data_IF_671655084931
#
_entry.id   IF_671655084931
#
_cell.length_a   1.000
_cell.length_b   1.000
_cell.length_c   1.000
_cell.angle_alpha   90.00
_cell.angle_beta   90.00
_cell.angle_gamma   90.00
#
_symmetry.space_group_name_H-M   'P 1'
#
loop_
_entity.id
_entity.type
_entity.pdbx_description
1 polymer ?
#
# COMPACT_ATOMS: atom_id res chain seq x y z
N UNK A 1 41.83 -15.05 -17.20
CA UNK A 1 40.55 -15.05 -18.51
C UNK A 1 39.26 -15.24 -18.16
N UNK A 2 38.48 -14.03 -18.10
CA UNK A 2 36.83 -14.29 -17.89
C UNK A 2 37.11 -14.76 -19.28
N UNK A 3 35.97 -15.76 -19.96
CA UNK A 3 35.46 -16.29 -21.22
C UNK A 3 34.01 -15.65 -21.45
N UNK A 4 33.77 -14.46 -22.00
CA UNK A 4 32.27 -14.12 -21.89
C UNK A 4 31.71 -15.17 -23.51
N UNK A 5 30.62 -15.66 -23.09
CA UNK A 5 29.56 -15.97 -24.35
C UNK A 5 28.90 -15.27 -24.96
N UNK A 6 28.84 -14.72 -26.14
CA UNK A 6 27.93 -13.61 -26.44
C UNK A 6 27.13 -14.61 -27.03
N UNK A 7 25.99 -14.86 -26.87
CA UNK A 7 25.10 -15.78 -27.69
C UNK A 7 23.92 -15.28 -27.93
N UNK A 8 23.89 -14.86 -29.76
CA UNK A 8 22.79 -14.57 -30.70
C UNK A 8 22.08 -14.71 -30.90
N UNK A 9 20.72 -14.66 -30.31
CA UNK A 9 19.55 -15.19 -30.96
C UNK A 9 19.30 -15.04 -32.49
N UNK A 10 18.65 -16.21 -33.57
CA UNK A 10 18.34 -16.03 -34.65
C UNK A 10 17.16 -14.73 -34.85
N UNK A 11 17.52 -13.96 -36.02
CA UNK A 11 16.18 -13.33 -36.48
C UNK A 11 14.62 -13.56 -36.05
N UNK A 12 14.47 -14.91 -36.47
CA UNK A 12 13.18 -15.50 -36.22
C UNK A 12 12.85 -15.49 -35.33
N UNK A 13 13.54 -15.55 -33.79
CA UNK A 13 13.27 -16.05 -32.43
C UNK A 13 13.34 -13.77 -31.88
N UNK A 14 14.02 -13.29 -32.39
CA UNK A 14 13.65 -12.06 -31.66
C UNK A 14 12.64 -11.49 -31.69
N UNK A 15 11.48 -11.58 -31.88
CA UNK A 15 9.92 -10.94 -31.98
C UNK A 15 9.00 -12.49 -31.53
N UNK A 16 7.79 -12.37 -30.89
CA UNK A 16 6.91 -12.83 -30.74
C UNK A 16 5.63 -12.83 -29.19
N UNK A 17 5.16 -13.55 -29.19
CA UNK A 17 4.24 -13.48 -28.34
C UNK A 17 3.86 -14.60 -27.20
N UNK A 18 4.01 -13.91 -25.95
CA UNK A 18 3.62 -15.83 -24.86
C UNK A 18 1.97 -14.86 -24.41
N UNK A 19 1.53 -16.14 -24.18
CA UNK A 19 0.25 -15.03 -23.08
C UNK A 19 -0.25 -16.81 -22.72
N UNK A 20 -0.73 -16.42 -21.44
CA UNK A 20 -1.54 -17.66 -20.65
C UNK A 20 -2.87 -16.87 -20.22
N UNK A 21 -3.55 -17.77 -19.89
CA UNK A 21 -4.92 -18.04 -19.64
C UNK A 21 -5.60 -18.99 -18.65
N UNK A 22 -5.41 -18.11 -17.02
CA UNK A 22 -6.16 -19.54 -16.46
C UNK A 22 -7.61 -19.11 -15.42
N UNK A 23 -8.57 -20.42 -15.36
CA UNK A 23 -9.69 -19.89 -15.23
C UNK A 23 -10.24 -21.37 -13.79
N UNK A 24 -10.61 -20.63 -12.80
CA UNK A 24 -11.10 -21.96 -11.57
C UNK A 24 -11.85 -21.15 -10.93
N UNK A 25 -12.48 -22.56 -10.72
CA UNK A 25 -14.21 -22.47 -10.03
C UNK A 25 -14.34 -23.21 -8.88
N UNK A 26 -14.52 -23.42 -7.48
CA UNK A 26 -13.96 -24.30 -6.53
C UNK A 26 -15.50 -23.96 -5.61
N UNK A 27 -15.48 -24.86 -4.56
CA UNK A 27 -16.56 -24.75 -3.59
C UNK A 27 -16.97 -23.80 -2.75
N UNK A 28 -18.20 -23.17 -2.46
CA UNK A 28 -18.43 -21.88 -1.67
C UNK A 28 -17.97 -20.33 -2.14
N UNK A 29 -18.77 -20.81 -4.03
CA UNK A 29 -18.28 -19.42 -4.71
C UNK A 29 -16.96 -18.80 -5.11
N UNK A 30 -16.11 -19.90 -4.66
CA UNK A 30 -14.08 -19.33 -5.13
C UNK A 30 -14.21 -19.75 -5.94
N UNK A 31 -13.65 -18.54 -6.52
CA UNK A 31 -13.33 -18.17 -8.14
C UNK A 31 -11.97 -17.61 -8.47
N UNK A 32 -11.31 -17.93 -9.31
CA UNK A 32 -9.56 -17.43 -9.70
C UNK A 32 -9.99 -17.34 -11.48
N UNK A 33 -9.89 -16.29 -11.96
CA UNK A 33 -9.39 -15.77 -13.47
C UNK A 33 -8.25 -14.94 -13.28
N UNK A 34 -7.25 -15.37 -14.11
CA UNK A 34 -5.83 -14.70 -14.57
C UNK A 34 -5.72 -15.05 -16.23
N UNK A 35 -5.49 -14.12 -16.71
CA UNK A 35 -4.72 -13.56 -18.51
C UNK A 35 -3.52 -12.65 -18.03
N UNK A 36 -2.60 -13.05 -19.17
CA UNK A 36 -1.45 -12.78 -19.22
C UNK A 36 -0.77 -12.63 -20.70
N UNK A 37 -0.05 -11.47 -21.27
CA UNK A 37 0.00 -11.77 -22.77
C UNK A 37 1.30 -10.50 -23.13
N UNK A 38 1.78 -11.15 -23.04
CA UNK A 38 3.16 -10.32 -23.58
C UNK A 38 3.53 -10.66 -25.14
N UNK A 39 4.13 -9.00 -26.04
CA UNK A 39 4.70 -9.03 -27.34
C UNK A 39 5.79 -8.72 -26.84
N UNK A 40 7.19 -9.26 -27.57
CA UNK A 40 8.47 -8.74 -27.81
C UNK A 40 8.74 -8.62 -29.07
N UNK A 41 10.06 -7.69 -29.56
CA UNK A 41 10.38 -7.32 -30.83
C UNK A 41 12.12 -7.10 -30.01
N UNK A 42 12.84 -6.75 -31.13
CA UNK A 42 13.90 -6.62 -30.79
C UNK A 42 14.29 -5.49 -29.63
N UNK A 43 13.49 -4.41 -30.23
CA UNK A 43 13.69 -3.50 -29.40
C UNK A 43 12.19 -2.70 -28.49
N UNK A 44 11.29 -3.21 -28.13
CA UNK A 44 9.82 -3.14 -27.49
C UNK A 44 9.72 -4.35 -27.08
N UNK A 45 9.11 -4.31 -25.95
CA UNK A 45 8.21 -4.98 -25.01
C UNK A 45 6.86 -4.80 -24.39
N UNK A 46 5.64 -5.07 -24.99
CA UNK A 46 4.42 -5.14 -24.30
C UNK A 46 3.67 -5.87 -23.65
N UNK A 47 3.83 -5.87 -22.45
CA UNK A 47 2.59 -6.61 -21.65
C UNK A 47 1.50 -5.90 -20.94
N UNK A 48 0.55 -7.09 -20.98
CA UNK A 48 -0.49 -6.92 -20.01
C UNK A 48 -0.94 -8.08 -19.53
N UNK A 49 -1.69 -7.58 -18.36
CA UNK A 49 -2.21 -8.75 -17.41
C UNK A 49 -3.69 -8.31 -16.44
N UNK A 50 -4.05 -9.32 -16.10
CA UNK A 50 -5.20 -9.14 -15.12
C UNK A 50 -5.29 -10.30 -14.17
N UNK A 51 -5.76 -10.12 -12.66
CA UNK A 51 -6.52 -11.07 -12.16
C UNK A 51 -7.60 -10.60 -11.47
N UNK A 52 -8.46 -12.04 -11.26
CA UNK A 52 -9.81 -11.38 -10.50
C UNK A 52 -10.17 -13.00 -9.98
N UNK A 53 -10.18 -12.72 -8.16
CA UNK A 53 -9.84 -14.22 -7.53
C UNK A 53 -11.05 -13.56 -6.39
N UNK A 54 -11.08 -14.39 -5.89
CA UNK A 54 -11.72 -14.59 -4.26
C UNK A 54 -11.27 -15.85 -3.45
N UNK A 55 -9.69 -15.98 -4.03
CA UNK A 55 -8.77 -17.29 -3.47
C UNK A 55 -7.92 -16.86 -2.63
N UNK A 56 -7.82 -15.49 -1.90
CA UNK A 56 -6.68 -14.84 -1.42
C UNK A 56 -5.57 -14.43 -1.68
N UNK A 57 -5.60 -14.94 -3.25
CA UNK A 57 -4.67 -15.10 -4.32
C UNK A 57 -4.03 -13.71 -4.33
N UNK A 58 -2.84 -12.83 -3.79
CA UNK A 58 -1.69 -11.93 -4.62
C UNK A 58 -1.09 -11.86 -5.67
N UNK A 59 -1.27 -12.39 -5.65
CA UNK A 59 0.34 -13.18 -7.01
C UNK A 59 -0.07 -11.97 -8.28
N UNK A 60 1.48 -11.74 -8.89
CA UNK A 60 1.11 -10.93 -9.66
C UNK A 60 2.59 -11.65 -10.76
N UNK A 61 1.69 -11.51 -12.39
CA UNK A 61 2.85 -11.97 -13.24
C UNK A 61 4.34 -11.67 -12.84
N UNK A 62 5.01 -12.53 -13.40
CA UNK A 62 6.58 -12.42 -13.46
C UNK A 62 6.70 -12.62 -15.56
N UNK A 63 8.09 -11.94 -15.58
CA UNK A 63 8.28 -11.57 -16.91
C UNK A 63 8.25 -12.94 -18.11
N UNK A 64 8.05 -13.95 -17.40
CA UNK A 64 7.15 -15.13 -18.30
C UNK A 64 5.75 -15.27 -18.33
N UNK A 65 5.21 -14.99 -17.42
CA UNK A 65 4.27 -14.86 -17.35
C UNK A 65 3.73 -16.04 -16.32
N UNK A 66 4.48 -16.22 -15.39
CA UNK A 66 4.56 -17.27 -14.33
C UNK A 66 3.81 -16.28 -13.35
N UNK A 67 2.66 -16.54 -12.20
CA UNK A 67 2.41 -16.07 -11.10
C UNK A 67 3.10 -15.73 -9.86
N UNK A 68 3.35 -15.46 -9.32
CA UNK A 68 4.05 -15.18 -8.43
C UNK A 68 3.85 -14.73 -7.01
N UNK A 69 3.75 -15.23 -5.73
CA UNK A 69 3.27 -14.24 -4.55
C UNK A 69 2.33 -15.11 -3.66
N UNK A 70 2.48 -14.66 -2.69
CA UNK A 70 1.57 -15.28 -1.66
C UNK A 70 0.42 -15.07 -1.60
N UNK A 71 -0.38 -16.46 -0.53
CA UNK A 71 -1.74 -16.00 -0.48
C UNK A 71 -1.50 -15.79 1.37
N UNK A 72 -2.38 -14.70 1.20
CA UNK A 72 -3.02 -13.84 2.60
C UNK A 72 -3.78 -14.60 3.53
N UNK A 73 -3.82 -15.46 4.18
CA UNK A 73 -4.48 -16.19 5.17
C UNK A 73 -5.65 -15.37 6.23
N UNK A 74 -5.89 -14.62 6.32
CA UNK A 74 -6.48 -13.66 7.31
C UNK A 74 -7.69 -12.72 6.56
N UNK A 75 -8.40 -13.85 6.77
CA UNK A 75 -10.09 -13.22 6.40
C UNK A 75 -10.36 -13.60 5.18
N UNK A 76 -11.63 -13.22 4.39
CA UNK A 76 -11.63 -13.70 3.23
C UNK A 76 -11.75 -12.06 2.40
N UNK A 77 -10.05 -12.42 1.32
CA UNK A 77 -10.12 -11.21 0.14
C UNK A 77 -10.31 -11.40 -0.60
N UNK A 78 -11.00 -10.65 -1.95
CA UNK A 78 -11.35 -10.46 -2.88
C UNK A 78 -10.35 -9.40 -3.39
N UNK A 79 -9.92 -9.89 -4.75
CA UNK A 79 -9.14 -8.69 -5.36
C UNK A 79 -9.18 -8.70 -7.59
N UNK A 80 -9.31 -7.44 -7.75
CA UNK A 80 -9.76 -7.70 -8.82
C UNK A 80 -7.68 -6.23 -9.39
N UNK A 81 -7.09 -7.18 -10.33
CA UNK A 81 -5.78 -5.93 -10.79
C UNK A 81 -5.93 -5.95 -12.29
N UNK A 82 -5.49 -5.26 -13.00
CA UNK A 82 -4.75 -4.96 -14.27
C UNK A 82 -4.10 -4.50 -13.81
N UNK A 83 -2.92 -4.47 -15.19
CA UNK A 83 -1.55 -3.76 -15.40
C UNK A 83 -0.91 -3.97 -16.84
N UNK A 84 -0.19 -3.20 -17.40
CA UNK A 84 0.72 -3.56 -18.24
C UNK A 84 1.54 -2.37 -17.96
N UNK A 85 3.13 -3.33 -18.80
CA UNK A 85 4.10 -2.74 -19.03
C UNK A 85 4.56 -2.55 -20.31
N UNK A 86 5.30 -0.89 -21.01
CA UNK A 86 5.80 -0.97 -22.16
C UNK A 86 7.34 -0.58 -21.96
N UNK A 87 7.81 -1.21 -22.69
CA UNK A 87 9.43 -1.57 -22.46
C UNK A 87 9.31 -0.73 -24.30
N UNK A 88 10.64 0.46 -24.55
CA UNK A 88 11.15 0.78 -25.54
C UNK A 88 12.25 1.25 -25.86
N UNK A 89 13.10 0.63 -26.42
CA UNK A 89 14.21 1.09 -26.95
C UNK A 89 14.68 1.49 -28.76
N UNK A 90 15.62 2.56 -28.60
CA UNK A 90 15.93 3.14 -30.27
C UNK A 90 16.62 2.10 -30.48
N UNK A 91 16.83 1.61 -32.02
CA UNK A 91 17.30 1.24 -32.96
C UNK A 91 19.10 0.93 -32.25
N UNK A 92 18.95 2.74 -32.34
CA UNK A 92 20.75 2.93 -31.83
C UNK A 92 21.06 2.56 -30.21
N UNK A 93 20.37 2.28 -29.34
CA UNK A 93 20.30 2.07 -28.27
C UNK A 93 20.39 3.58 -27.78
N UNK A 94 20.80 4.36 -27.95
CA UNK A 94 20.68 5.61 -27.47
C UNK A 94 19.55 5.99 -26.43
N UNK A 95 18.13 5.68 -26.72
CA UNK A 95 17.12 6.18 -25.56
C UNK A 95 16.35 4.83 -24.81
N UNK A 96 15.53 4.85 -23.90
CA UNK A 96 15.36 3.71 -23.82
C UNK A 96 13.92 4.11 -22.76
N UNK A 97 13.27 3.59 -22.91
CA UNK A 97 11.68 4.50 -21.86
C UNK A 97 11.11 3.12 -21.14
N UNK A 98 10.56 2.65 -20.23
CA UNK A 98 9.61 1.71 -19.68
C UNK A 98 8.75 2.90 -18.74
N UNK A 99 7.68 2.61 -19.60
CA UNK A 99 6.21 2.53 -18.66
C UNK A 99 5.57 1.64 -17.89
N UNK A 100 5.08 1.91 -16.69
CA UNK A 100 4.00 0.55 -15.37
C UNK A 100 3.38 1.51 -15.33
N UNK A 101 1.86 0.52 -15.85
CA UNK A 101 0.82 1.03 -15.06
C UNK A 101 -0.18 -0.36 -14.63
N UNK A 102 -0.82 0.03 -13.13
CA UNK A 102 -1.36 -1.15 -12.35
C UNK A 102 -2.29 -0.32 -11.65
N UNK A 103 -3.33 -1.05 -11.58
CA UNK A 103 -4.40 -0.75 -10.51
C UNK A 103 -5.20 -1.91 -10.16
N UNK A 104 -5.32 -2.08 -8.61
CA UNK A 104 -5.98 -3.07 -7.89
C UNK A 104 -6.95 -2.50 -7.14
N UNK A 105 -8.05 -3.16 -7.13
CA UNK A 105 -9.27 -2.94 -5.99
C UNK A 105 -9.12 -4.37 -5.01
N UNK A 106 -9.07 -4.13 -4.14
CA UNK A 106 -9.37 -5.12 -2.96
C UNK A 106 -10.17 -4.84 -2.49
N UNK A 107 -10.98 -5.94 -1.94
CA UNK A 107 -12.20 -6.25 -0.81
C UNK A 107 -12.02 -7.17 0.57
N UNK A 108 -11.24 -7.20 1.51
CA UNK A 108 -10.90 -7.51 2.84
C UNK A 108 -12.08 -7.69 4.07
N UNK A 109 -12.87 -8.87 4.09
CA UNK A 109 -13.71 -9.30 5.30
C UNK A 109 -13.17 -10.01 5.94
N UNK A 110 -12.81 -9.68 7.68
CA UNK A 110 -12.17 -10.20 8.71
C UNK A 110 -13.07 -10.70 9.35
N UNK A 111 -13.09 -11.52 10.45
CA UNK A 111 -13.79 -12.46 11.65
C UNK A 111 -12.75 -12.96 12.47
N UNK A 112 -13.04 -12.32 13.83
CA UNK A 112 -12.40 -13.10 14.69
C UNK A 112 -12.94 -13.10 16.06
N UNK A 113 -13.00 -14.19 16.42
CA UNK A 113 -13.71 -14.98 18.03
C UNK A 113 -12.71 -15.37 18.65
N UNK A 114 -12.39 -14.50 19.57
CA UNK A 114 -11.62 -15.10 21.41
C UNK A 114 -12.16 -15.83 22.33
N UNK A 115 -12.14 -16.77 22.83
CA UNK A 115 -12.44 -17.17 24.38
C UNK A 115 -11.30 -17.56 24.97
N UNK A 116 -11.35 -16.98 26.05
CA UNK A 116 -9.76 -17.38 27.15
C UNK A 116 -10.75 -17.49 28.53
N UNK A 117 -10.08 -18.81 29.33
CA UNK A 117 -10.11 -18.71 30.37
C UNK A 117 -9.24 -18.79 31.80
N UNK A 118 -9.12 -17.96 32.40
CA UNK A 118 -8.17 -17.60 33.70
C UNK A 118 -8.44 -17.78 35.03
N UNK A 119 -7.72 -19.30 35.76
CA UNK A 119 -8.03 -19.62 36.37
C UNK A 119 -7.34 -18.11 37.92
N UNK A 120 -7.87 -18.06 38.61
CA UNK A 120 -7.58 -16.97 39.65
C UNK A 120 -7.15 -17.94 40.61
N UNK A 121 -5.80 -16.78 41.80
CA UNK A 121 -5.75 -17.73 43.18
C UNK A 121 -6.50 -17.51 43.99
N UNK A 122 -7.70 -17.21 43.93
CA UNK A 122 -8.68 -17.14 44.81
C UNK A 122 -9.63 -18.66 44.52
N UNK A 123 -9.33 -18.77 43.46
CA UNK A 123 -10.16 -20.18 43.02
C UNK A 123 -11.33 -19.97 42.17
N UNK A 124 -11.45 -18.61 41.63
CA UNK A 124 -12.73 -18.45 41.35
C UNK A 124 -11.83 -18.41 39.43
N UNK A 125 -12.63 -17.86 38.09
CA UNK A 125 -12.60 -18.46 37.06
C UNK A 125 -13.26 -17.14 36.13
N UNK A 126 -12.52 -16.58 35.68
CA UNK A 126 -12.42 -15.35 34.54
C UNK A 126 -12.39 -16.20 33.71
N UNK A 127 -13.79 -15.94 32.83
CA UNK A 127 -14.30 -16.06 31.25
C UNK A 127 -14.48 -14.80 30.30
N UNK A 128 -13.17 -14.51 29.49
CA UNK A 128 -13.32 -13.64 28.85
C UNK A 128 -14.02 -14.13 27.27
N UNK A 129 -14.70 -13.40 26.54
CA UNK A 129 -15.07 -13.39 24.93
C UNK A 129 -14.49 -12.19 24.19
N UNK A 130 -14.05 -12.20 23.30
CA UNK A 130 -13.86 -11.08 22.19
C UNK A 130 -14.22 -11.60 20.73
N UNK A 131 -15.07 -10.44 19.96
CA UNK A 131 -15.38 -10.91 18.67
C UNK A 131 -14.89 -9.73 18.40
N UNK A 132 -14.29 -9.70 17.26
CA UNK A 132 -14.10 -8.35 16.14
C UNK A 132 -14.28 -8.64 14.47
N UNK A 133 -14.54 -7.61 13.82
CA UNK A 133 -15.20 -8.13 12.52
C UNK A 133 -14.70 -6.41 12.02
N UNK A 134 -13.83 -6.70 10.62
CA UNK A 134 -13.62 -5.74 9.66
C UNK A 134 -13.97 -5.92 8.43
N UNK A 135 -14.90 -5.25 7.60
CA UNK A 135 -14.61 -5.02 6.41
C UNK A 135 -14.34 -4.14 5.14
N UNK A 136 -13.18 -3.87 4.65
CA UNK A 136 -12.13 -2.86 3.99
C UNK A 136 -11.87 -3.49 2.44
N UNK A 137 -12.39 -2.07 2.06
CA UNK A 137 -12.11 -1.79 0.21
C UNK A 137 -10.71 -0.57 0.14
N UNK A 138 -10.14 -1.17 -0.60
CA UNK A 138 -8.76 -0.44 -0.90
C UNK A 138 -8.70 -0.67 -2.78
N UNK A 139 -8.67 0.62 -3.37
CA UNK A 139 -8.23 1.14 -4.65
C UNK A 139 -6.59 1.53 -4.88
N UNK A 140 -5.79 1.14 -5.56
CA UNK A 140 -5.02 1.67 -5.49
C UNK A 140 -4.47 1.53 -6.76
N UNK A 141 -3.62 2.57 -7.19
CA UNK A 141 -3.33 2.93 -8.69
C UNK A 141 -1.87 3.22 -8.63
N UNK A 142 -0.78 2.67 -9.66
CA UNK A 142 0.25 3.55 -9.74
C UNK A 142 0.81 3.45 -10.95
N UNK A 143 1.26 4.52 -11.59
CA UNK A 143 1.94 4.56 -12.60
C UNK A 143 3.22 4.76 -12.27
N UNK A 144 4.46 3.83 -12.99
CA UNK A 144 6.00 4.60 -13.09
C UNK A 144 6.09 4.65 -14.54
N UNK A 145 7.56 5.85 -14.90
CA UNK A 145 7.64 5.65 -16.14
C UNK A 145 9.13 5.99 -15.93
N UNK A 146 10.00 5.39 -16.66
CA UNK A 146 11.48 5.88 -16.88
C UNK A 146 12.17 5.83 -18.11
N UNK A 147 13.24 7.17 -18.35
CA UNK A 147 13.54 6.84 -19.41
C UNK A 147 15.08 7.36 -18.91
N UNK A 148 15.74 6.88 -20.25
CA UNK A 148 17.53 7.02 -20.41
C UNK A 148 17.78 7.30 -21.54
N UNK A 149 18.57 8.49 -21.84
CA UNK A 149 19.31 8.67 -22.91
C UNK A 149 20.65 8.47 -22.55
N UNK A 150 21.56 8.34 -23.28
CA UNK A 150 23.06 7.50 -23.35
C UNK A 150 23.60 8.46 -24.85
N UNK A 151 24.27 9.54 -24.83
CA UNK A 151 24.73 10.15 -26.29
C UNK A 151 26.55 10.95 -25.19
N UNK A 152 26.65 11.89 -25.58
CA UNK A 152 27.51 13.09 -25.16
C UNK A 152 27.06 13.08 -23.02
N UNK A 153 25.68 12.91 -22.92
CA UNK A 153 25.99 13.17 -21.70
C UNK A 153 24.95 11.62 -21.36
N UNK A 154 24.95 10.55 -20.10
CA UNK A 154 24.18 9.80 -19.70
C UNK A 154 23.42 10.98 -18.81
N UNK A 155 22.07 10.62 -19.49
CA UNK A 155 20.64 11.20 -18.73
C UNK A 155 19.98 10.32 -18.50
N UNK A 156 19.32 10.11 -17.07
CA UNK A 156 18.05 9.31 -17.06
C UNK A 156 17.03 10.27 -16.13
N UNK A 157 15.74 9.45 -16.09
CA UNK A 157 14.78 10.36 -15.17
C UNK A 157 13.57 9.28 -14.98
N UNK A 158 13.36 9.07 -14.07
CA UNK A 158 12.11 8.55 -13.46
C UNK A 158 10.53 9.48 -13.00
N UNK A 159 9.40 9.25 -12.85
CA UNK A 159 8.17 9.60 -12.65
C UNK A 159 7.36 8.62 -11.97
N UNK A 160 7.07 8.62 -11.05
CA UNK A 160 6.33 7.49 -10.24
C UNK A 160 5.08 8.87 -9.64
N UNK A 161 3.93 7.71 -9.69
CA UNK A 161 2.17 8.58 -9.09
C UNK A 161 1.78 6.89 -8.49
N UNK A 162 1.14 7.51 -7.46
CA UNK A 162 0.60 6.24 -6.76
C UNK A 162 -0.87 7.00 -5.98
N UNK A 163 -1.79 6.36 -6.18
CA UNK A 163 -2.92 6.93 -5.29
C UNK A 163 -3.46 5.33 -4.94
N UNK A 164 -3.92 5.33 -3.70
CA UNK A 164 -4.48 4.65 -2.89
C UNK A 164 -6.10 5.29 -2.08
N UNK A 165 -7.26 4.91 -2.35
CA UNK A 165 -8.46 5.07 -1.61
C UNK A 165 -8.77 3.93 -1.00
N UNK A 166 -8.76 4.20 0.26
CA UNK A 166 -9.61 3.21 1.10
C UNK A 166 -10.45 3.28 2.30
N UNK A 167 -11.33 2.55 2.25
CA UNK A 167 -12.93 2.75 3.45
C UNK A 167 -13.07 1.93 3.72
N UNK A 168 -13.58 1.51 5.21
CA UNK A 168 -13.72 0.29 5.61
C UNK A 168 -14.51 0.53 7.21
N UNK A 169 -15.02 -0.23 7.87
CA UNK A 169 -15.99 -0.33 9.41
C UNK A 169 -15.31 -1.42 9.86
N UNK A 170 -14.93 -1.06 11.29
CA UNK A 170 -14.23 -2.65 12.07
C UNK A 170 -15.02 -1.94 13.52
N UNK A 171 -15.75 -3.08 13.65
CA UNK A 171 -16.75 -3.66 15.04
C UNK A 171 -15.65 -4.61 15.95
N UNK A 172 -15.89 -4.19 17.04
CA UNK A 172 -14.98 -5.08 17.82
C UNK A 172 -16.52 -5.12 19.50
N UNK A 173 -16.22 -6.20 19.89
CA UNK A 173 -16.87 -6.57 21.82
C UNK A 173 -16.17 -7.52 22.11
N UNK A 174 -15.70 -7.44 23.54
CA UNK A 174 -15.33 -8.11 24.66
C UNK A 174 -16.27 -7.99 26.11
N UNK A 175 -16.26 -8.65 26.00
CA UNK A 175 -17.01 -9.65 27.57
C UNK A 175 -16.09 -10.44 28.22
N UNK A 176 -16.02 -10.06 30.10
CA UNK A 176 -15.93 -10.85 31.00
C UNK A 176 -16.44 -10.76 31.73
N UNK A 177 -16.43 -12.11 32.77
CA UNK A 177 -17.41 -12.29 34.01
C UNK A 177 -16.16 -13.48 34.56
N UNK A 178 -16.60 -13.61 36.09
CA UNK A 178 -16.17 -14.51 36.87
C UNK A 178 -16.22 -16.05 36.97
N UNK A 179 -17.62 -16.29 36.70
CA UNK A 179 -18.57 -17.43 36.77
C UNK A 179 -18.93 -18.51 35.42
N UNK A 180 -19.20 -17.09 34.92
CA UNK A 180 -20.33 -17.79 33.80
C UNK A 180 -20.28 -16.51 32.38
N UNK A 181 -20.08 -16.67 31.10
CA UNK A 181 -20.82 -15.91 29.95
C UNK A 181 -22.01 -15.12 30.36
N UNK A 182 -22.59 -15.17 31.24
CA UNK A 182 -24.31 -14.80 31.02
C UNK A 182 -24.23 -13.45 31.61
N UNK A 183 -25.22 -12.46 31.12
CA UNK A 183 -25.30 -11.38 31.77
C UNK A 183 -26.64 -11.80 32.57
N UNK A 184 -26.37 -11.01 34.06
CA UNK A 184 -25.88 -10.17 34.21
C UNK A 184 -24.56 -10.21 34.88
N UNK A 185 -23.40 -11.34 35.85
CA UNK A 185 -22.60 -11.70 36.12
C UNK A 185 -21.47 -11.02 35.09
N UNK A 186 -21.65 -10.24 33.87
CA UNK A 186 -20.46 -9.72 33.28
C UNK A 186 -19.72 -8.55 34.35
N UNK A 187 -18.63 -8.54 34.25
CA UNK A 187 -17.94 -7.82 35.04
C UNK A 187 -17.01 -6.18 34.45
N UNK A 188 -16.62 -7.16 33.40
CA UNK A 188 -16.85 -5.64 32.13
C UNK A 188 -17.28 -6.19 30.94
N UNK A 189 -17.88 -5.20 29.96
CA UNK A 189 -18.27 -4.81 28.21
C UNK A 189 -17.62 -4.00 28.14
N UNK A 190 -17.19 -4.11 26.84
CA UNK A 190 -16.68 -3.00 26.00
C UNK A 190 -17.16 -3.65 24.53
N UNK A 191 -17.57 -2.52 24.04
CA UNK A 191 -18.22 -2.27 22.28
C UNK A 191 -17.21 -1.07 21.73
N UNK A 192 -16.60 -1.46 20.46
CA UNK A 192 -15.99 -0.34 19.61
C UNK A 192 -16.62 -0.57 18.13
N UNK A 193 -16.91 0.48 17.76
CA UNK A 193 -16.95 0.70 16.24
C UNK A 193 -16.35 1.74 15.42
N UNK A 194 -15.69 1.58 14.31
CA UNK A 194 -15.19 2.64 13.55
C UNK A 194 -15.63 2.61 12.39
N UNK A 195 -15.35 3.41 12.01
CA UNK A 195 -15.24 3.51 10.36
C UNK A 195 -14.25 4.72 9.79
N UNK A 196 -13.51 3.89 8.52
CA UNK A 196 -11.99 4.52 8.29
C UNK A 196 -12.68 5.34 6.75
N UNK A 197 -12.37 6.38 6.54
CA UNK A 197 -12.20 6.35 4.83
C UNK A 197 -10.91 7.54 4.55
N UNK A 198 -10.18 7.01 3.74
CA UNK A 198 -9.07 8.02 3.40
C UNK A 198 -8.69 8.00 1.81
N UNK A 199 -7.99 8.85 1.35
CA UNK A 199 -6.79 8.87 0.30
C UNK A 199 -5.48 9.64 0.68
N UNK A 200 -5.19 8.58 -0.50
CA UNK A 200 -3.30 9.08 -0.23
C UNK A 200 -2.73 9.31 -1.54
N UNK A 201 -2.14 10.14 -1.99
CA UNK A 201 -1.45 10.84 -3.64
C UNK A 201 -0.21 11.10 -3.32
N UNK A 202 0.76 10.18 -4.09
CA UNK A 202 2.10 10.50 -3.99
C UNK A 202 2.72 10.53 -5.17
N UNK A 203 3.49 11.15 -5.70
CA UNK A 203 4.04 12.08 -7.11
C UNK A 203 5.45 11.89 -6.46
N UNK A 204 6.33 11.17 -6.79
CA UNK A 204 8.26 11.33 -7.14
C UNK A 204 8.31 11.71 -8.87
N UNK A 205 9.11 12.66 -9.01
CA UNK A 205 9.95 12.79 -9.96
C UNK A 205 11.52 12.89 -9.58
N UNK A 206 12.23 12.27 -10.67
CA UNK A 206 13.88 12.11 -10.26
C UNK A 206 14.65 12.03 -12.15
N UNK A 207 15.64 13.36 -11.81
CA UNK A 207 16.32 13.31 -13.02
C UNK A 207 17.93 13.32 -12.81
N UNK A 208 18.57 12.61 -13.41
CA UNK A 208 20.12 12.71 -13.16
C UNK A 208 20.97 12.92 -14.60
N UNK A 209 21.81 13.35 -14.67
CA UNK A 209 23.02 13.66 -16.02
C UNK A 209 24.10 13.68 -15.64
N UNK A 210 24.79 12.62 -16.08
CA UNK A 210 26.50 12.67 -15.48
C UNK A 210 26.90 12.55 -17.16
N UNK A 211 27.83 13.48 -17.05
CA UNK A 211 29.35 13.41 -17.87
C UNK A 211 30.48 13.43 -17.61
N UNK A 212 30.86 12.28 -18.26
CA UNK A 212 32.83 12.07 -18.43
C UNK A 212 33.08 13.42 -19.15
N UNK A 213 33.98 14.42 -18.74
CA UNK A 213 34.90 15.28 -19.17
C UNK A 213 36.13 15.35 -20.39
N UNK A 214 36.44 15.58 -21.04
CA UNK A 214 37.62 15.69 -21.68
C UNK A 214 38.89 15.35 -21.40
N UNK A 215 39.10 15.90 -19.84
CA UNK A 215 40.14 15.40 -19.69
C UNK A 215 40.12 14.59 -18.34
N UNK A 216 38.80 13.50 -18.31
CA UNK A 216 38.73 12.47 -17.40
C UNK A 216 37.36 12.71 -16.38
N UNK A 217 37.56 13.83 -15.82
CA UNK A 217 36.71 14.07 -14.82
C UNK A 217 35.32 13.36 -14.71
N UNK A 218 34.98 13.82 -14.29
CA UNK A 218 33.11 13.10 -13.97
C UNK A 218 32.24 14.02 -13.38
N UNK A 219 31.20 14.94 -13.90
CA UNK A 219 30.54 15.21 -13.13
C UNK A 219 29.13 15.15 -13.13
N UNK A 220 28.39 15.12 -12.08
CA UNK A 220 26.84 14.75 -12.15
C UNK A 220 25.54 15.52 -11.79
N UNK A 221 24.87 15.80 -12.36
CA UNK A 221 23.62 16.57 -11.53
C UNK A 221 22.47 15.48 -11.17
N UNK A 222 21.78 15.43 -10.01
CA UNK A 222 20.49 14.82 -9.72
C UNK A 222 19.95 15.76 -9.10
N UNK A 223 18.47 16.04 -9.59
CA UNK A 223 17.07 16.67 -9.24
C UNK A 223 16.23 15.47 -8.47
N UNK A 224 15.27 15.75 -7.73
CA UNK A 224 14.11 14.93 -7.37
C UNK A 224 13.54 15.73 -6.15
N UNK A 225 11.90 15.49 -7.41
CA UNK A 225 10.86 16.07 -6.07
C UNK A 225 9.94 15.10 -5.88
N UNK A 226 9.48 15.40 -4.67
CA UNK A 226 8.81 14.82 -3.88
C UNK A 226 7.31 15.09 -3.54
N UNK A 227 5.91 15.01 -3.97
CA UNK A 227 4.83 15.42 -3.52
C UNK A 227 4.01 14.21 -2.79
N UNK A 228 3.99 14.50 -1.44
CA UNK A 228 2.67 13.68 -0.80
C UNK A 228 1.71 14.25 -0.51
N UNK A 229 0.14 13.69 -0.14
CA UNK A 229 -0.60 14.34 0.01
C UNK A 229 -1.58 12.58 0.74
N UNK A 230 -2.05 13.15 1.97
CA UNK A 230 -2.71 12.23 2.70
C UNK A 230 -4.36 13.25 3.50
N UNK A 231 -5.65 12.49 3.03
CA UNK A 231 -6.76 12.83 4.04
C UNK A 231 -7.52 11.84 4.62
N UNK A 232 -7.84 12.04 5.66
CA UNK A 232 -8.33 10.57 6.59
C UNK A 232 -9.29 10.98 7.21
N UNK A 233 -10.37 10.23 6.92
CA UNK A 233 -11.55 10.64 8.53
C UNK A 233 -11.95 9.13 9.10
N UNK A 234 -11.66 9.53 10.06
CA UNK A 234 -12.16 8.55 10.71
C UNK A 234 -13.36 8.85 11.77
N UNK A 235 -14.78 7.79 11.80
CA UNK A 235 -15.66 7.82 13.05
C UNK A 235 -15.17 7.21 14.16
N UNK A 236 -15.43 7.17 15.13
CA UNK A 236 -14.96 6.12 16.39
C UNK A 236 -15.98 6.47 17.64
N UNK A 237 -16.80 5.21 17.83
CA UNK A 237 -17.82 4.71 18.44
C UNK A 237 -17.16 3.88 19.81
N UNK A 238 -16.68 4.56 21.05
CA UNK A 238 -16.06 3.09 21.95
C UNK A 238 -17.06 3.41 23.77
N UNK A 239 -18.12 1.95 23.88
CA UNK A 239 -18.76 2.11 25.01
C UNK A 239 -17.62 0.95 25.96
N UNK A 240 -17.64 1.45 27.33
CA UNK A 240 -16.89 0.45 28.24
C UNK A 240 -17.96 0.63 29.48
N UNK A 241 -18.37 -0.15 29.89
CA UNK A 241 -18.81 -0.55 30.96
C UNK A 241 -18.46 -1.37 32.09
N UNK A 242 -17.84 -1.08 33.16
CA UNK A 242 -17.34 -2.06 34.14
C UNK A 242 -18.58 -1.94 35.63
N UNK A 243 -18.74 -3.49 36.03
CA UNK A 243 -19.80 -3.30 36.78
C UNK A 243 -19.39 -3.79 38.31
N UNK A 244 -17.76 -4.12 38.92
CA UNK A 244 -17.39 -4.98 39.85
C UNK A 244 -17.89 -3.92 41.31
N UNK A 245 -17.52 -2.80 41.58
CA UNK A 245 -17.51 -2.18 42.92
C UNK A 245 -18.43 -0.64 42.60
N UNK A 246 -18.19 -0.26 41.45
CA UNK A 246 -18.54 1.02 41.33
C UNK A 246 -19.69 1.04 39.77
N UNK A 247 -20.61 0.58 39.27
CA UNK A 247 -21.64 0.71 37.97
C UNK A 247 -20.88 2.32 37.01
N UNK A 248 -19.59 2.28 35.86
CA UNK A 248 -19.60 2.91 35.61
C UNK A 248 -19.58 2.72 33.96
N UNK A 249 -19.92 3.73 33.34
CA UNK A 249 -20.21 3.80 31.81
C UNK A 249 -19.08 4.62 31.35
N UNK A 250 -18.19 4.53 30.46
CA UNK A 250 -17.71 5.37 29.45
C UNK A 250 -17.72 5.49 28.15
N UNK A 251 -18.99 6.35 27.39
CA UNK A 251 -19.10 7.28 26.83
C UNK A 251 -17.66 7.74 25.68
N UNK A 252 -17.71 7.20 24.52
CA UNK A 252 -16.76 8.05 23.42
C UNK A 252 -17.64 8.12 22.22
N UNK A 253 -17.86 9.09 21.18
CA UNK A 253 -17.90 9.18 19.87
C UNK A 253 -16.75 10.58 19.44
N UNK A 254 -16.40 10.13 18.63
CA UNK A 254 -15.17 11.01 18.15
C UNK A 254 -15.52 10.88 16.80
N UNK A 255 -15.19 12.15 16.08
CA UNK A 255 -14.91 12.64 14.36
C UNK A 255 -13.45 13.11 14.33
N UNK A 256 -12.72 11.87 13.69
CA UNK A 256 -10.85 12.43 13.59
C UNK A 256 -11.01 13.05 11.44
N UNK A 257 -10.65 14.20 11.89
CA UNK A 257 -10.42 14.65 10.64
C UNK A 257 -8.84 15.29 10.14
N UNK A 258 -7.93 14.19 9.27
CA UNK A 258 -6.67 14.25 9.26
C UNK A 258 -6.14 14.68 8.22
N UNK A 259 -5.12 15.67 7.77
CA UNK A 259 -5.11 15.83 6.27
C UNK A 259 -3.37 16.14 6.21
N UNK A 260 -2.44 15.40 5.46
CA UNK A 260 -0.71 16.12 5.48
C UNK A 260 -0.72 16.45 4.36
N UNK A 261 -0.04 16.75 4.38
CA UNK A 261 0.66 17.44 2.90
C UNK A 261 2.69 17.56 3.11
N UNK A 262 3.43 17.09 2.11
CA UNK A 262 4.62 16.96 2.20
C UNK A 262 5.32 17.03 0.96
N UNK A 263 6.15 18.33 0.89
CA UNK A 263 6.93 18.27 -0.10
C UNK A 263 8.55 18.50 -0.04
N UNK A 264 8.89 17.58 -0.96
CA UNK A 264 10.27 17.95 -0.88
C UNK A 264 11.65 17.64 -1.90
N UNK A 265 12.41 18.57 -2.00
CA UNK A 265 13.00 19.36 -3.31
C UNK A 265 14.43 18.94 -2.87
N UNK A 266 15.29 18.34 -3.82
CA UNK A 266 16.53 17.50 -3.66
C UNK A 266 17.51 18.05 -4.36
N UNK A 267 18.46 18.72 -4.92
CA UNK A 267 19.75 18.95 -5.94
C UNK A 267 20.77 18.19 -5.24
N UNK A 268 21.56 17.54 -6.54
CA UNK A 268 22.77 17.13 -5.88
C UNK A 268 23.76 17.63 -6.89
N UNK A 269 25.03 17.65 -6.94
CA UNK A 269 25.74 18.15 -7.46
C UNK A 269 27.33 17.35 -7.60
N UNK A 270 27.85 16.38 -7.97
CA UNK A 270 29.06 15.55 -7.94
C UNK A 270 29.59 15.64 -8.56
N UNK A 271 31.29 16.68 -8.34
CA UNK A 271 32.28 16.45 -9.24
C UNK A 271 33.40 15.72 -9.23
N UNK A 272 33.95 14.28 -9.78
CA UNK A 272 34.54 12.83 -8.85
C UNK A 272 35.98 13.49 -10.21
N UNK A 273 37.03 13.65 -9.69
CA UNK A 273 38.33 13.41 -10.24
C UNK A 273 39.08 11.65 -9.80
N UNK A 274 39.18 11.12 -11.21
CA UNK A 274 39.49 9.75 -10.90
C UNK A 274 40.91 9.48 -11.19
N UNK A 275 42.43 9.38 -10.27
CA UNK A 275 43.43 9.16 -10.44
C UNK A 275 43.68 8.31 -11.44
N UNK A 276 44.34 8.41 -12.43
CA UNK A 276 45.27 7.37 -13.16
C UNK A 276 45.18 5.51 -12.32
N UNK A 277 45.88 5.74 -11.06
CA UNK A 277 46.44 4.53 -10.34
C UNK A 277 46.11 5.08 -8.95
N UNK A 278 44.92 4.94 -8.21
CA UNK A 278 44.39 5.03 -7.17
C UNK A 278 43.00 5.37 -6.54
N UNK A 279 42.89 5.65 -5.50
CA UNK A 279 41.15 6.23 -5.33
C UNK A 279 40.81 7.62 -5.97
N UNK A 280 39.09 7.67 -6.25
CA UNK A 280 39.00 8.67 -6.48
C UNK A 280 38.80 9.66 -5.95
N UNK A 281 38.70 11.39 -5.77
CA UNK A 281 38.63 12.27 -4.78
C UNK A 281 37.37 12.37 -5.30
N UNK A 282 35.99 12.81 -4.66
CA UNK A 282 34.77 13.11 -5.75
C UNK A 282 34.20 14.38 -4.25
N UNK A 283 33.66 15.38 -4.68
CA UNK A 283 33.41 16.17 -4.45
C UNK A 283 31.56 17.03 -4.49
N UNK A 284 30.99 16.57 -3.50
CA UNK A 284 29.34 16.46 -3.38
C UNK A 284 28.70 17.65 -2.68
N UNK A 285 27.91 18.32 -3.58
CA UNK A 285 26.72 19.49 -3.04
C UNK A 285 25.53 18.95 -2.84
N UNK A 286 24.75 18.65 -1.69
CA UNK A 286 23.58 18.03 -1.76
C UNK A 286 22.11 18.99 -0.58
N UNK A 287 21.64 20.03 -1.34
CA UNK A 287 20.85 21.00 -0.72
C UNK A 287 20.16 19.87 -0.91
N UNK A 288 18.84 19.94 0.50
CA UNK A 288 17.78 19.52 -0.13
C UNK A 288 16.85 20.40 1.09
N UNK A 289 15.77 20.84 0.40
CA UNK A 289 14.30 21.45 0.97
C UNK A 289 13.37 20.57 1.17
N UNK A 290 12.67 20.18 2.64
CA UNK A 290 11.14 19.71 2.69
C UNK A 290 9.95 21.01 3.85
N UNK A 291 8.64 20.92 3.51
CA UNK A 291 8.10 21.50 3.96
C UNK A 291 6.96 20.31 3.99
N UNK A 292 6.94 20.19 5.33
CA UNK A 292 5.65 19.08 5.84
C UNK A 292 4.10 20.37 6.69
N UNK A 293 3.12 19.47 6.26
CA UNK A 293 1.90 20.32 6.82
C UNK A 293 0.74 19.28 7.16
N UNK A 294 0.82 19.29 8.68
CA UNK A 294 0.02 18.27 8.51
C UNK A 294 -1.32 19.25 9.85
N UNK A 295 -2.62 19.00 9.55
CA UNK A 295 -3.56 19.31 10.30
C UNK A 295 -4.48 18.36 11.14
N UNK A 296 -4.58 17.72 11.89
CA UNK A 296 -5.41 17.13 12.56
C UNK A 296 -6.43 18.14 14.00
N UNK A 297 -7.73 17.44 13.78
CA UNK A 297 -8.69 17.91 14.03
C UNK A 297 -10.14 16.76 14.76
N UNK A 298 -10.05 16.90 16.26
CA UNK A 298 -10.44 15.48 16.77
C UNK A 298 -11.47 16.72 17.40
N UNK A 299 -12.82 15.85 17.12
CA UNK A 299 -14.39 16.33 17.37
C UNK A 299 -15.15 15.21 18.16
N UNK A 300 -15.16 15.88 20.04
CA UNK A 300 -15.82 14.79 20.27
C UNK A 300 -17.17 14.93 20.58
N UNK A 301 -18.14 14.11 19.54
CA UNK A 301 -19.25 14.02 19.37
C UNK A 301 -20.05 13.80 20.87
N UNK A 302 -19.20 12.88 21.72
CA UNK A 302 -20.08 12.57 22.58
C UNK A 302 -20.31 13.62 23.41
N UNK A 303 -19.80 14.87 23.53
CA UNK A 303 -20.35 16.14 24.21
C UNK A 303 -21.74 16.35 24.14
N UNK A 304 -22.04 16.08 22.69
CA UNK A 304 -23.31 17.09 22.00
C UNK A 304 -24.32 16.17 21.87
N UNK A 305 -24.14 14.68 22.45
CA UNK A 305 -25.44 13.58 22.49
C UNK A 305 -25.60 13.41 23.79
N UNK A 306 -26.56 12.77 24.12
CA UNK A 306 -27.59 11.84 24.99
C UNK A 306 -26.40 10.13 24.37
N UNK A 307 -25.65 9.76 25.49
CA UNK A 307 -25.27 8.24 24.89
C UNK A 307 -26.50 7.20 24.64
N UNK A 308 -27.09 7.45 25.33
CA UNK A 308 -28.23 6.24 25.20
C UNK A 308 -29.35 6.23 24.41
N UNK A 309 -29.06 7.68 23.97
CA UNK A 309 -29.99 7.84 22.40
C UNK A 309 -28.95 7.75 20.92
N UNK A 310 -28.04 8.11 21.58
CA UNK A 310 -26.43 7.77 20.33
C UNK A 310 -26.07 7.24 19.98
N UNK A 311 -26.01 5.27 21.23
CA UNK A 311 -25.85 4.32 20.63
C UNK A 311 -26.85 3.31 19.62
N UNK A 312 -27.35 4.06 19.62
CA UNK A 312 -28.23 3.15 18.72
C UNK A 312 -28.85 4.35 17.36
N UNK A 313 -27.73 5.48 17.23
CA UNK A 313 -27.63 5.89 15.56
C UNK A 313 -26.50 5.82 14.76
N UNK A 314 -26.85 5.88 13.72
CA UNK A 314 -25.97 5.56 12.70
C UNK A 314 -24.70 6.11 12.94
N UNK A 315 -23.20 5.36 13.12
CA UNK A 315 -21.91 5.79 13.34
C UNK A 315 -21.48 7.30 12.98
N UNK A 316 -22.30 7.49 11.85
CA UNK A 316 -21.31 8.73 10.56
C UNK A 316 -22.67 9.72 10.58
N UNK A 317 -23.78 9.60 11.48
CA UNK A 317 -24.77 10.41 12.30
C UNK A 317 -23.63 11.83 12.73
N UNK A 318 -24.00 12.89 12.26
CA UNK A 318 -23.07 14.45 13.06
C UNK A 318 -24.46 14.99 13.57
N UNK A 319 -24.73 15.48 14.78
CA UNK A 319 -25.21 15.63 15.35
C UNK A 319 -25.66 17.14 14.96
N UNK A 320 -27.08 17.44 14.07
CA UNK A 320 -27.21 18.89 14.16
C UNK A 320 -26.74 19.54 14.79
N UNK A 321 -26.31 20.74 14.24
CA UNK A 321 -25.46 21.79 14.96
C UNK A 321 -27.15 22.63 14.91
#
# INVERSE_FOLDING_TARGET
>A
KEYVMDVQLKKAYRQGYLGNVEAGYGTHDRYLGRAFALRFTDNSRITLYGNTNNTNDTSSPVGDGQWEGASDLNGEKKQNMAGGELFWESPDRLFRNGLRAKVTGTAIDTESQTTAQSFLADGSTNFSRSQSMSDTKETNVSVYDYWQVTKKWWVSGDISFDHSNRHGNASSTYASSLTNITLPDTLSYRSSEQYREGHNNELVLSADATRKLAWGDEVTFAAKYKYASAEHELFGRNLTSQWLQNTSVDYRHEYDKANSQDNYYGLKVKYTIPFLKGPAVSLTYNPTHRRVKDRDNIFRLDRLEDWSVAANQPLRLLPSM
#
